data_IF_352053730711
#
_entry.id   IF_352053730711
#
_cell.length_a   1.000
_cell.length_b   1.000
_cell.length_c   1.000
_cell.angle_alpha   90.00
_cell.angle_beta   90.00
_cell.angle_gamma   90.00
#
_symmetry.space_group_name_H-M   'P 1'
#
loop_
_entity.id
_entity.type
_entity.pdbx_description
1 polymer ?
#
# COMPACT_ATOMS: atom_id res chain seq x y z
N UNK A 1 -0.77 7.01 -43.92
CA UNK A 1 0.56 6.73 -42.92
C UNK A 1 0.60 6.68 -41.53
N UNK A 2 -0.10 7.47 -40.79
CA UNK A 2 -0.57 7.81 -39.43
C UNK A 2 -1.53 6.51 -38.83
N UNK A 3 -2.34 6.10 -40.09
CA UNK A 3 -3.00 4.73 -39.44
C UNK A 3 -2.50 3.11 -39.37
N UNK A 4 -1.51 3.38 -40.36
CA UNK A 4 -0.54 2.15 -40.32
C UNK A 4 0.06 1.93 -39.50
N UNK A 5 0.89 2.91 -39.05
CA UNK A 5 1.92 3.14 -37.98
C UNK A 5 1.16 2.61 -36.17
N UNK A 6 -0.11 3.28 -36.10
CA UNK A 6 -0.99 3.21 -35.36
C UNK A 6 -1.32 1.58 -34.91
N UNK A 7 -1.54 1.38 -36.07
CA UNK A 7 -2.06 -0.44 -35.89
C UNK A 7 -0.55 -1.51 -35.68
N UNK A 8 0.72 -0.60 -36.57
CA UNK A 8 1.71 -1.51 -36.08
C UNK A 8 2.21 -1.76 -34.31
N UNK A 9 2.14 -0.70 -34.06
CA UNK A 9 1.94 0.06 -32.73
C UNK A 9 1.25 -1.09 -31.83
N UNK A 10 0.12 -0.92 -32.26
CA UNK A 10 -1.34 -1.55 -31.36
C UNK A 10 -0.75 -3.16 -31.38
N UNK A 11 -0.71 -3.66 -32.41
CA UNK A 11 -0.11 -5.11 -32.48
C UNK A 11 1.34 -5.61 -31.87
N UNK A 12 2.14 -4.80 -32.22
CA UNK A 12 3.33 -5.10 -31.18
C UNK A 12 3.22 -4.56 -29.79
N UNK A 13 2.46 -3.97 -29.20
CA UNK A 13 1.63 -4.01 -27.94
C UNK A 13 1.08 -5.15 -27.40
N UNK A 14 0.75 -5.87 -28.38
CA UNK A 14 -0.44 -6.76 -27.99
C UNK A 14 0.78 -8.09 -28.01
N UNK A 15 1.61 -7.82 -29.17
CA UNK A 15 2.76 -9.40 -28.98
C UNK A 15 3.26 -9.17 -27.74
N UNK A 16 4.11 -7.93 -27.14
CA UNK A 16 4.63 -7.99 -26.06
C UNK A 16 3.63 -8.74 -24.93
N UNK A 17 2.33 -8.42 -24.62
CA UNK A 17 1.65 -8.65 -23.85
C UNK A 17 1.48 -10.71 -23.67
N UNK A 18 1.78 -11.55 -24.90
CA UNK A 18 1.68 -12.98 -24.99
C UNK A 18 2.69 -13.19 -23.70
N UNK A 19 3.78 -12.83 -23.23
CA UNK A 19 5.04 -13.02 -22.17
C UNK A 19 4.25 -13.76 -21.84
N UNK A 20 2.93 -13.17 -20.62
CA UNK A 20 2.83 -13.34 -19.11
C UNK A 20 2.01 -15.18 -19.63
N UNK A 21 1.54 -15.26 -20.56
CA UNK A 21 0.17 -16.22 -20.44
C UNK A 21 1.01 -17.64 -20.99
N UNK A 22 2.36 -17.87 -20.99
CA UNK A 22 3.34 -18.77 -21.16
C UNK A 22 3.84 -19.54 -19.96
N UNK A 23 3.43 -18.76 -18.81
CA UNK A 23 3.38 -19.56 -17.37
C UNK A 23 2.33 -20.47 -17.48
N UNK A 24 2.02 -21.39 -17.92
CA UNK A 24 1.26 -22.34 -17.07
C UNK A 24 1.41 -22.75 -15.98
N UNK A 25 0.66 -23.25 -15.20
CA UNK A 25 0.35 -23.22 -13.34
C UNK A 25 1.40 -24.52 -13.38
N UNK A 26 2.31 -24.46 -13.25
CA UNK A 26 2.79 -25.92 -12.29
C UNK A 26 1.69 -26.70 -11.60
N UNK A 27 1.45 -27.84 -11.50
CA UNK A 27 0.59 -27.89 -10.60
C UNK A 27 1.15 -27.64 -8.87
N UNK A 28 0.25 -27.02 -8.41
CA UNK A 28 0.76 -26.49 -6.61
C UNK A 28 0.96 -27.67 -6.34
N UNK A 29 2.24 -27.91 -5.56
CA UNK A 29 2.41 -29.03 -4.91
C UNK A 29 1.35 -29.28 -3.81
N UNK A 30 0.49 -29.89 -3.47
CA UNK A 30 -0.46 -30.83 -2.59
C UNK A 30 0.39 -29.99 -1.02
N UNK A 31 0.29 -28.93 -0.50
CA UNK A 31 0.78 -28.61 0.49
C UNK A 31 -0.13 -29.51 1.81
N UNK A 32 0.74 -29.77 2.53
CA UNK A 32 0.46 -30.69 3.70
C UNK A 32 -0.38 -29.58 4.51
N UNK A 33 -1.51 -29.95 5.01
CA UNK A 33 -2.18 -29.80 5.78
C UNK A 33 -0.74 -28.64 6.50
N UNK A 34 -1.24 -27.51 6.93
CA UNK A 34 -0.39 -26.02 7.21
C UNK A 34 -0.93 -26.35 8.67
N UNK A 35 0.00 -26.44 9.87
CA UNK A 35 -0.91 -26.19 11.04
C UNK A 35 -1.60 -25.04 11.35
N UNK A 36 -2.81 -25.20 11.94
CA UNK A 36 -3.10 -23.78 12.47
C UNK A 36 -2.59 -23.28 12.96
N UNK A 37 -2.62 -21.56 12.52
CA UNK A 37 -2.05 -20.19 13.09
C UNK A 37 -0.28 -20.10 11.72
N UNK A 38 -0.23 -21.62 11.54
CA UNK A 38 0.93 -21.19 10.52
C UNK A 38 1.34 -19.98 9.93
N UNK A 39 0.01 -19.55 8.93
CA UNK A 39 -0.18 -17.83 8.95
C UNK A 39 -0.69 -16.70 9.14
N UNK A 40 0.43 -16.04 9.90
CA UNK A 40 -0.19 -14.58 10.75
C UNK A 40 0.08 -13.46 9.61
N UNK A 41 -0.11 -13.73 8.95
CA UNK A 41 0.33 -12.24 8.27
C UNK A 41 -0.99 -11.42 8.33
N UNK A 42 -2.04 -12.35 7.75
CA UNK A 42 -3.31 -11.47 8.31
C UNK A 42 -3.15 -10.59 9.44
N UNK A 43 -3.00 -11.15 10.53
CA UNK A 43 -3.20 -10.78 11.71
C UNK A 43 -1.88 -9.39 11.78
N UNK A 44 -0.77 -9.64 11.57
CA UNK A 44 0.51 -8.47 10.93
C UNK A 44 -0.81 -7.21 10.58
N UNK A 45 -0.96 -7.44 9.34
CA UNK A 45 -1.82 -6.30 8.90
C UNK A 45 -2.68 -5.55 9.62
N UNK A 46 -3.60 -6.41 10.04
CA UNK A 46 -4.84 -5.94 10.81
C UNK A 46 -3.67 -5.17 12.22
N UNK A 47 -2.88 -5.56 12.80
CA UNK A 47 -2.17 -4.80 13.79
C UNK A 47 -1.54 -3.96 13.52
N UNK A 48 -0.83 -3.70 12.18
CA UNK A 48 0.12 -2.44 11.27
C UNK A 48 -1.12 -1.45 11.17
N UNK A 49 -2.34 -1.66 10.58
CA UNK A 49 -3.45 -0.91 9.72
C UNK A 49 -4.19 0.01 11.61
N UNK A 50 -4.62 -1.32 12.57
CA UNK A 50 -5.18 -0.45 13.88
C UNK A 50 -4.28 0.68 14.09
N UNK A 51 -2.55 0.16 14.38
CA UNK A 51 -1.98 1.25 14.93
C UNK A 51 -1.48 2.35 14.18
N UNK A 52 -1.85 2.59 12.87
CA UNK A 52 -1.93 3.68 12.17
C UNK A 52 -3.21 4.59 12.53
N UNK A 53 -4.41 3.83 12.37
CA UNK A 53 -5.32 4.54 12.50
C UNK A 53 -5.66 5.20 13.36
N UNK A 54 -4.80 4.53 14.88
CA UNK A 54 -4.98 5.45 16.34
C UNK A 54 -4.07 6.37 16.03
N UNK A 55 -2.94 6.31 15.90
CA UNK A 55 -1.63 7.07 15.78
C UNK A 55 -2.20 8.30 15.06
N UNK A 56 -2.53 8.70 13.62
CA UNK A 56 -3.39 9.38 12.73
C UNK A 56 -4.47 10.04 13.19
N UNK A 57 -5.34 9.09 13.76
CA UNK A 57 -7.08 9.68 14.49
C UNK A 57 -6.51 10.84 15.54
N UNK A 58 -5.48 10.30 16.70
CA UNK A 58 -5.02 11.32 17.79
C UNK A 58 -4.34 12.18 17.33
N UNK A 59 -3.69 12.25 16.37
CA UNK A 59 -2.86 13.65 15.51
C UNK A 59 -3.86 14.45 15.27
N UNK A 60 -4.42 14.10 14.44
CA UNK A 60 -5.69 14.81 13.75
C UNK A 60 -6.79 15.64 14.54
N UNK A 61 -6.90 15.07 15.95
CA UNK A 61 -7.72 15.38 16.29
C UNK A 61 -7.22 16.72 17.00
N UNK A 62 -5.90 16.32 18.11
CA UNK A 62 -5.45 17.62 18.60
C UNK A 62 -5.18 18.62 17.90
N UNK A 63 -4.45 18.17 16.81
CA UNK A 63 -4.55 19.63 15.55
C UNK A 63 -5.56 19.96 15.43
N UNK A 64 -7.07 19.84 14.67
CA UNK A 64 -7.89 20.30 14.67
C UNK A 64 -8.05 21.19 15.91
N UNK A 65 -8.32 20.29 17.01
CA UNK A 65 -8.65 21.37 18.91
C UNK A 65 -7.15 22.33 18.56
N UNK A 66 -6.39 22.63 17.87
CA UNK A 66 -5.01 23.65 18.28
C UNK A 66 -5.56 24.71 17.15
N UNK A 67 -5.52 24.30 16.28
CA UNK A 67 -6.17 25.18 15.16
C UNK A 67 -7.30 26.46 15.28
N UNK A 68 -8.61 25.25 15.79
CA UNK A 68 -9.78 26.15 16.56
C UNK A 68 -9.03 26.88 17.33
N UNK A 69 -8.46 26.98 17.94
CA UNK A 69 -8.20 27.47 19.37
C UNK A 69 -7.34 28.60 19.17
N UNK A 70 -6.05 28.67 18.16
CA UNK A 70 -4.85 29.57 17.61
C UNK A 70 -5.17 29.43 16.09
N UNK A 71 -6.06 30.25 15.72
CA UNK A 71 -5.97 30.39 13.83
C UNK A 71 -4.89 30.78 13.17
N UNK A 72 -4.56 32.18 13.97
CA UNK A 72 -3.05 32.39 13.87
C UNK A 72 -1.94 31.94 13.37
N UNK A 73 -1.70 30.53 13.97
CA UNK A 73 -1.15 29.37 13.42
C UNK A 73 -1.36 28.52 13.03
N UNK A 74 -2.63 28.22 12.89
CA UNK A 74 -3.21 27.38 12.12
C UNK A 74 -2.41 26.56 10.90
N UNK A 75 -2.05 27.51 9.97
CA UNK A 75 -1.11 26.91 8.91
C UNK A 75 0.50 26.42 9.21
N UNK A 76 0.96 26.85 10.26
CA UNK A 76 2.07 25.90 11.00
C UNK A 76 1.59 25.19 11.81
N UNK A 77 0.47 24.77 12.26
CA UNK A 77 0.06 23.41 12.69
C UNK A 77 -0.11 22.51 11.97
N UNK A 78 -1.36 22.58 10.51
CA UNK A 78 -1.64 21.83 9.84
C UNK A 78 0.11 21.22 9.02
N UNK A 79 0.97 22.09 8.77
CA UNK A 79 2.35 21.58 8.20
C UNK A 79 3.24 20.75 9.23
N UNK A 80 2.89 20.76 10.58
CA UNK A 80 3.48 20.20 11.24
C UNK A 80 3.08 18.80 11.03
N UNK A 81 1.44 18.95 11.34
CA UNK A 81 0.98 17.57 11.22
C UNK A 81 0.58 16.78 9.90
N UNK A 82 1.15 17.33 8.97
CA UNK A 82 0.85 16.81 7.54
C UNK A 82 2.54 16.04 7.91
N UNK A 83 3.54 16.79 8.30
CA UNK A 83 5.22 16.30 8.47
C UNK A 83 4.38 14.65 9.67
N UNK A 84 4.00 14.98 10.41
CA UNK A 84 3.72 14.10 11.34
C UNK A 84 3.02 12.78 11.09
N UNK A 85 1.77 12.82 9.95
CA UNK A 85 1.46 11.98 9.05
C UNK A 85 2.03 11.25 8.38
N UNK A 86 2.48 12.26 7.33
CA UNK A 86 3.76 11.46 6.50
C UNK A 86 4.73 10.43 7.10
N UNK A 87 5.22 10.95 8.58
CA UNK A 87 5.95 9.58 9.20
C UNK A 87 5.37 8.56 9.47
N UNK A 88 4.18 8.58 10.14
CA UNK A 88 3.23 7.50 11.04
C UNK A 88 2.84 6.71 9.30
N UNK A 89 2.25 6.93 7.87
CA UNK A 89 2.28 7.04 6.97
C UNK A 89 3.40 6.04 6.04
N UNK A 90 4.86 6.41 6.34
CA UNK A 90 6.00 6.24 5.72
C UNK A 90 6.12 4.53 6.48
N UNK A 91 6.20 4.31 7.67
CA UNK A 91 6.31 3.65 8.66
C UNK A 91 5.38 2.20 8.41
N UNK A 92 4.38 2.84 8.41
CA UNK A 92 3.06 1.90 7.80
C UNK A 92 3.20 1.28 6.81
N UNK A 93 3.19 1.79 5.72
CA UNK A 93 3.27 0.89 4.35
C UNK A 93 4.72 0.62 4.30
N UNK A 94 5.98 1.07 5.07
CA UNK A 94 6.99 0.11 4.89
C UNK A 94 6.54 -1.46 5.91
N UNK A 95 5.61 -1.52 6.92
CA UNK A 95 5.78 -2.53 7.41
C UNK A 95 4.50 -3.41 6.70
N UNK A 96 3.72 -2.70 5.84
CA UNK A 96 2.79 -3.51 4.97
C UNK A 96 3.34 -4.11 3.95
N UNK A 97 4.72 -3.35 3.03
CA UNK A 97 5.57 -3.93 1.97
C UNK A 97 6.23 -5.24 2.65
N UNK A 98 7.01 -4.86 3.75
CA UNK A 98 7.72 -6.41 3.95
C UNK A 98 6.73 -7.55 4.52
N UNK A 99 5.71 -7.27 4.95
CA UNK A 99 4.31 -8.00 4.95
C UNK A 99 4.21 -8.61 3.84
N UNK A 100 3.81 -8.14 2.94
CA UNK A 100 3.37 -8.54 1.11
C UNK A 100 4.64 -9.51 0.81
N UNK A 101 6.16 -8.94 1.22
CA UNK A 101 6.89 -9.33 0.50
C UNK A 101 7.32 -10.97 0.86
N UNK A 102 6.72 -10.69 2.32
CA UNK A 102 6.79 -12.45 2.84
C UNK A 102 5.79 -13.89 1.77
N UNK A 103 4.95 -12.86 0.67
CA UNK A 103 4.28 -13.70 -0.25
C UNK A 103 5.06 -14.26 -1.20
N UNK A 104 5.76 -13.94 -1.48
CA UNK A 104 6.64 -14.37 -2.62
C UNK A 104 8.23 -15.25 -1.90
#
# INVERSE_FOLDING_TARGET
MKFVKSAVLAFGLLLLAQGSASAQTAPEPVRAPSAPFADLRAIGVALVIMGAAYGIGSLTKSAVESMARQPETAGNIQTAMIISAALIEGVTFFALIIILLQTY
#
